data_IF_816958255124
#
_entry.id   IF_816958255124
#
_cell.length_a   1.000
_cell.length_b   1.000
_cell.length_c   1.000
_cell.angle_alpha   90.00
_cell.angle_beta   90.00
_cell.angle_gamma   90.00
#
_symmetry.space_group_name_H-M   'P 1'
#
loop_
_entity.id
_entity.type
_entity.pdbx_description
1 polymer ?
#
# COMPACT_ATOMS: atom_id res chain seq x y z
N UNK A 1 -21.63 -7.21 -18.51
CA UNK A 1 -20.69 -7.18 -17.76
C UNK A 1 -20.09 -6.00 -17.46
N UNK A 2 -19.06 -5.46 -18.37
CA UNK A 2 -18.53 -4.20 -18.82
C UNK A 2 -19.37 -3.52 -18.21
N UNK A 3 -21.00 -2.72 -18.91
CA UNK A 3 -21.60 -1.78 -18.95
C UNK A 3 -22.14 -1.59 -17.32
N UNK A 4 -22.20 -2.88 -16.56
CA UNK A 4 -22.51 -2.67 -15.18
C UNK A 4 -21.40 -2.16 -14.37
N UNK A 5 -20.38 -3.40 -14.21
CA UNK A 5 -19.10 -2.31 -14.00
C UNK A 5 -18.74 -1.01 -14.20
N UNK A 6 -18.81 -0.64 -15.76
CA UNK A 6 -18.75 1.02 -15.47
C UNK A 6 -19.42 1.81 -14.87
N UNK A 7 -20.68 1.54 -14.38
CA UNK A 7 -21.69 2.15 -14.34
C UNK A 7 -21.84 2.15 -12.57
N UNK A 8 -21.67 0.84 -11.91
CA UNK A 8 -21.92 0.81 -10.46
C UNK A 8 -20.79 0.05 -10.05
N UNK A 9 -19.15 0.29 -10.71
CA UNK A 9 -17.89 -0.30 -10.06
C UNK A 9 -17.87 0.59 -8.41
N UNK A 10 -17.95 1.06 -8.44
CA UNK A 10 -17.88 2.06 -7.21
C UNK A 10 -18.60 1.64 -6.02
N UNK A 11 -19.65 1.61 -6.58
CA UNK A 11 -21.10 0.60 -5.30
C UNK A 11 -20.48 -0.34 -5.18
N UNK A 12 -20.57 -1.43 -6.39
CA UNK A 12 -19.51 -2.68 -6.00
C UNK A 12 -18.25 -2.96 -4.99
N UNK A 13 -17.35 -2.06 -5.37
CA UNK A 13 -16.19 -1.65 -4.34
C UNK A 13 -16.40 -1.93 -3.13
N UNK A 14 -17.43 -0.84 -2.83
CA UNK A 14 -18.11 -0.72 -1.61
C UNK A 14 -18.27 -1.78 -0.78
N UNK A 15 -19.84 -1.52 -1.58
CA UNK A 15 -20.37 -3.24 -0.83
C UNK A 15 -19.45 -4.66 -0.62
N UNK A 16 -18.12 -4.79 -1.54
CA UNK A 16 -17.37 -5.91 -1.28
C UNK A 16 -16.42 -5.62 0.07
N UNK A 17 -16.19 -4.66 -0.22
CA UNK A 17 -15.69 -3.84 1.10
C UNK A 17 -16.23 -4.09 2.23
N UNK A 18 -17.62 -3.27 2.72
CA UNK A 18 -18.27 -3.44 3.71
C UNK A 18 -18.53 -5.36 4.31
N UNK A 19 -18.90 -5.86 3.20
CA UNK A 19 -18.87 -7.04 3.64
C UNK A 19 -17.46 -7.70 3.84
N UNK A 20 -16.70 -7.74 3.65
CA UNK A 20 -15.32 -8.24 3.85
C UNK A 20 -14.93 -7.57 5.57
N UNK A 21 -15.34 -6.18 5.72
CA UNK A 21 -15.07 -6.26 6.69
C UNK A 21 -16.17 -7.05 8.38
N UNK A 22 -17.61 -6.72 7.40
CA UNK A 22 -18.07 -7.57 8.30
C UNK A 22 -17.98 -9.05 8.68
N UNK A 23 -17.36 -9.64 7.80
CA UNK A 23 -17.35 -11.26 8.32
C UNK A 23 -15.78 -10.75 8.54
N UNK A 24 -14.67 -9.66 8.88
CA UNK A 24 -13.57 -9.65 9.74
C UNK A 24 -14.01 -9.32 11.37
N UNK A 25 -15.16 -8.49 11.01
CA UNK A 25 -15.46 -7.94 12.97
C UNK A 25 -16.19 -9.13 13.03
N UNK A 26 -17.36 -9.90 12.40
CA UNK A 26 -17.77 -11.65 13.35
C UNK A 26 -17.09 -12.52 13.34
N UNK A 27 -15.99 -12.63 12.68
CA UNK A 27 -14.53 -13.61 13.23
C UNK A 27 -13.50 -13.23 14.31
N UNK A 28 -13.39 -11.73 14.49
CA UNK A 28 -12.61 -11.23 15.68
C UNK A 28 -13.71 -11.01 17.05
N UNK A 29 -15.06 -11.03 16.62
CA UNK A 29 -15.49 -10.67 18.04
C UNK A 29 -15.95 -11.77 18.37
N UNK A 30 -16.15 -13.15 17.47
CA UNK A 30 -16.39 -14.54 17.85
C UNK A 30 -15.56 -15.04 18.89
N UNK A 31 -14.01 -14.74 18.58
CA UNK A 31 -12.72 -15.00 19.02
C UNK A 31 -12.48 -14.22 20.24
N UNK A 32 -12.57 -13.36 20.50
CA UNK A 32 -12.07 -11.89 21.67
C UNK A 32 -11.54 -12.68 22.51
N UNK A 33 -12.50 -13.12 23.15
CA UNK A 33 -12.12 -13.68 24.94
C UNK A 33 -11.93 -14.43 24.94
N UNK A 34 -11.86 -15.38 24.12
CA UNK A 34 -10.28 -16.78 23.96
C UNK A 34 -8.78 -15.83 23.39
N UNK A 35 -8.96 -14.95 22.57
CA UNK A 35 -7.97 -14.43 22.42
C UNK A 35 -7.19 -13.73 23.70
N UNK A 36 -7.63 -12.56 24.34
CA UNK A 36 -7.56 -12.16 25.57
C UNK A 36 -7.05 -13.01 26.83
N UNK A 37 -7.73 -14.06 26.60
CA UNK A 37 -7.42 -15.13 27.93
C UNK A 37 -6.06 -15.63 27.50
N UNK A 38 -5.15 -15.71 26.28
CA UNK A 38 -4.06 -16.54 26.00
C UNK A 38 -3.15 -14.62 26.52
N UNK A 39 -1.42 -15.87 26.70
CA UNK A 39 -0.63 -15.17 26.96
C UNK A 39 -0.20 -14.47 25.76
N UNK A 40 0.49 -13.09 26.34
CA UNK A 40 1.09 -12.12 25.15
C UNK A 40 1.52 -12.96 23.81
N UNK A 41 2.73 -13.84 24.57
CA UNK A 41 3.69 -14.65 24.12
C UNK A 41 3.12 -15.84 22.78
N UNK A 42 1.70 -15.77 23.07
CA UNK A 42 0.88 -16.67 22.38
C UNK A 42 0.17 -16.48 21.68
N UNK A 43 -0.32 -15.17 21.63
CA UNK A 43 -1.17 -14.01 21.12
C UNK A 43 -1.06 -14.82 19.68
N UNK A 44 0.15 -14.76 18.91
CA UNK A 44 0.46 -15.15 17.63
C UNK A 44 -0.11 -16.28 16.74
N UNK A 45 -0.34 -17.40 17.94
CA UNK A 45 -0.57 -18.30 17.36
C UNK A 45 -2.03 -18.35 16.75
N UNK A 46 -3.07 -17.42 17.33
CA UNK A 46 -4.52 -17.56 17.06
C UNK A 46 -4.87 -17.01 15.52
N UNK A 47 -5.93 -17.30 15.18
CA UNK A 47 -6.47 -17.86 14.12
C UNK A 47 -7.68 -16.63 13.52
N UNK A 48 -7.83 -15.70 14.61
CA UNK A 48 -9.22 -14.70 14.46
C UNK A 48 -8.92 -13.76 13.53
N UNK A 49 -7.66 -13.58 12.92
CA UNK A 49 -7.18 -12.33 12.12
C UNK A 49 -7.22 -13.10 11.13
N UNK A 50 -6.86 -13.96 10.85
CA UNK A 50 -6.57 -15.12 9.50
C UNK A 50 -7.17 -14.78 8.27
N UNK A 51 -8.94 -14.27 8.42
CA UNK A 51 -9.84 -14.19 7.34
C UNK A 51 -8.97 -12.80 6.58
N UNK A 52 -8.96 -11.81 7.68
CA UNK A 52 -8.76 -10.48 7.37
C UNK A 52 -7.58 -10.12 6.81
N UNK A 53 -6.24 -10.97 7.09
CA UNK A 53 -5.48 -11.28 6.99
C UNK A 53 -5.44 -11.56 5.52
N UNK A 54 -5.73 -12.99 5.29
CA UNK A 54 -6.12 -14.04 4.02
C UNK A 54 -6.47 -12.81 2.43
N UNK A 55 -7.82 -11.97 3.31
CA UNK A 55 -8.56 -11.42 2.01
C UNK A 55 -7.71 -9.74 1.64
N UNK A 56 -6.93 -9.30 3.00
CA UNK A 56 -5.79 -8.19 2.43
C UNK A 56 -4.96 -8.66 1.53
N UNK A 57 -4.11 -9.91 1.68
CA UNK A 57 -3.32 -10.46 0.74
C UNK A 57 -3.68 -10.84 -0.61
N UNK A 58 -4.89 -11.36 -0.67
CA UNK A 58 -5.65 -11.76 -2.52
C UNK A 58 -5.65 -10.80 -2.78
N UNK A 59 -6.73 -9.67 -2.29
CA UNK A 59 -7.10 -8.47 -2.78
C UNK A 59 -5.98 -7.63 -3.09
N UNK A 60 -5.12 -7.31 -2.14
CA UNK A 60 -3.33 -6.75 -2.46
C UNK A 60 -2.73 -6.95 -3.94
N UNK A 61 -2.83 -9.09 -3.96
CA UNK A 61 -2.13 -9.19 -4.61
C UNK A 61 -3.10 -9.13 -6.65
N UNK A 62 -4.61 -9.34 -6.38
CA UNK A 62 -5.79 -9.01 -7.39
C UNK A 62 -5.10 -7.23 -8.06
N UNK A 63 -4.77 -6.44 -7.29
CA UNK A 63 -4.94 -5.31 -7.58
C UNK A 63 -3.67 -4.98 -8.28
N UNK A 64 -2.54 -5.84 -7.58
CA UNK A 64 -0.95 -5.59 -7.64
C UNK A 64 -1.14 -6.14 -9.84
N UNK A 65 -1.67 -7.39 -9.77
CA UNK A 65 -1.74 -7.93 -11.30
C UNK A 65 -2.78 -6.84 -11.85
N UNK A 66 -4.29 -6.42 -11.96
CA UNK A 66 -4.64 -5.65 -12.46
C UNK A 66 -3.86 -5.11 -13.01
N UNK A 67 -3.29 -3.82 -11.70
CA UNK A 67 -2.16 -2.72 -12.09
C UNK A 67 -1.94 -2.82 -13.08
N UNK A 68 -0.86 -3.77 -13.17
CA UNK A 68 0.54 -4.55 -13.87
C UNK A 68 -0.28 -4.98 -15.12
N UNK A 69 -1.15 -5.20 -15.45
CA UNK A 69 -1.74 -5.54 -16.42
C UNK A 69 -2.51 -4.72 -17.15
N UNK A 70 -3.05 -3.71 -16.79
CA UNK A 70 -3.73 -2.70 -17.26
C UNK A 70 -2.29 -1.47 -17.69
N UNK A 71 -1.57 -1.36 -16.79
CA UNK A 71 -0.51 -0.45 -16.84
C UNK A 71 -0.27 -0.69 -18.38
N UNK A 72 0.58 -2.09 -18.96
CA UNK A 72 1.22 -2.42 -20.15
C UNK A 72 0.10 -2.36 -20.77
N UNK A 73 -0.99 -2.97 -20.95
CA UNK A 73 -1.70 -2.95 -21.89
C UNK A 73 -2.53 -1.50 -22.39
N UNK A 74 -2.24 -0.05 -21.52
CA UNK A 74 -2.45 1.26 -21.80
C UNK A 74 -1.31 1.79 -22.28
N UNK A 75 -0.05 1.42 -22.04
CA UNK A 75 1.24 1.62 -22.22
C UNK A 75 1.15 0.87 -24.02
N UNK A 76 1.20 0.04 -24.46
CA UNK A 76 1.07 -0.59 -25.74
C UNK A 76 -0.09 -0.18 -26.66
N UNK A 77 -1.40 0.00 -25.83
CA UNK A 77 -2.61 0.65 -26.92
C UNK A 77 -2.20 2.36 -27.31
N UNK A 78 -1.72 2.99 -26.01
CA UNK A 78 -1.71 4.06 -26.13
C UNK A 78 -0.19 5.18 -25.36
N UNK A 79 0.69 4.77 -26.32
CA UNK A 79 2.05 4.75 -25.77
C UNK A 79 2.51 6.04 -25.58
N UNK A 80 1.54 7.16 -26.51
CA UNK A 80 2.01 8.66 -26.57
C UNK A 80 1.17 9.36 -25.17
N UNK A 81 0.18 8.83 -24.73
CA UNK A 81 -0.50 9.42 -23.32
C UNK A 81 0.28 8.63 -22.12
N UNK A 82 0.96 7.59 -22.40
CA UNK A 82 1.72 7.02 -21.24
C UNK A 82 3.03 7.02 -21.04
N UNK A 83 3.22 8.22 -22.03
CA UNK A 83 4.70 8.63 -21.92
C UNK A 83 5.49 9.91 -21.06
N UNK A 84 3.85 10.39 -19.60
CA UNK A 84 4.30 11.19 -18.85
C UNK A 84 4.19 9.81 -17.59
N UNK A 85 3.22 8.43 -17.66
CA UNK A 85 2.73 7.95 -16.60
C UNK A 85 4.38 7.13 -16.36
N UNK A 86 5.17 7.05 -17.78
CA UNK A 86 6.16 6.11 -17.80
C UNK A 86 7.65 6.93 -17.40
N UNK A 87 7.34 8.40 -17.43
CA UNK A 87 8.45 9.23 -17.14
C UNK A 87 8.28 9.70 -15.34
N UNK A 88 7.05 9.48 -14.94
CA UNK A 88 6.87 9.58 -13.12
C UNK A 88 6.96 8.62 -12.74
N UNK A 89 6.62 6.88 -13.17
CA UNK A 89 7.18 5.95 -12.63
C UNK A 89 9.09 5.83 -12.83
N UNK A 90 9.44 5.91 -13.92
CA UNK A 90 10.97 6.11 -14.11
C UNK A 90 11.63 7.15 -12.76
N UNK A 91 11.09 8.54 -12.40
CA UNK A 91 11.17 9.34 -11.39
C UNK A 91 11.30 8.57 -10.10
N UNK A 92 10.23 7.95 -9.78
CA UNK A 92 9.88 7.77 -8.94
C UNK A 92 10.99 5.78 -8.55
N UNK A 93 11.05 4.74 -9.53
CA UNK A 93 12.11 4.11 -9.51
C UNK A 93 13.49 4.75 -9.14
N UNK A 94 14.22 6.31 -9.39
CA UNK A 94 15.43 6.81 -9.47
C UNK A 94 15.36 7.20 -7.74
N UNK A 95 14.08 7.77 -7.42
CA UNK A 95 14.34 7.96 -6.16
C UNK A 95 14.34 7.16 -5.39
N UNK A 96 13.50 6.05 -5.45
CA UNK A 96 13.61 4.54 -4.42
C UNK A 96 14.64 4.03 -4.34
N UNK A 97 15.61 3.68 -5.79
CA UNK A 97 16.95 3.48 -5.70
C UNK A 97 18.53 4.43 -4.63
N UNK A 98 17.64 5.75 -5.06
CA UNK A 98 18.61 6.56 -4.35
C UNK A 98 18.38 6.46 -2.63
N UNK A 99 17.23 6.43 -2.51
CA UNK A 99 16.59 5.94 -0.95
C UNK A 99 17.33 4.69 -0.45
N UNK A 100 17.55 4.14 -1.22
CA UNK A 100 17.64 2.34 -1.16
C UNK A 100 19.32 1.58 -1.33
N UNK A 101 20.08 2.98 -1.95
CA UNK A 101 21.76 2.73 -1.79
C UNK A 101 22.02 3.46 -0.54
N UNK A 102 20.85 4.84 -0.52
CA UNK A 102 21.79 5.95 0.83
C UNK A 102 21.63 5.08 2.30
N UNK A 103 20.44 4.38 1.98
CA UNK A 103 20.07 3.47 3.25
C UNK A 103 21.36 2.85 4.39
N UNK A 104 21.62 3.67 5.21
CA UNK A 104 22.66 2.99 6.38
C UNK A 104 22.25 2.38 7.16
N UNK A 105 22.74 1.93 8.32
CA UNK A 105 22.69 0.73 8.92
C UNK A 105 21.12 1.74 10.58
N UNK A 106 20.52 1.35 10.47
CA UNK A 106 19.14 1.52 11.52
C UNK A 106 19.60 1.77 13.08
N UNK A 107 19.39 2.59 13.79
CA UNK A 107 19.83 2.99 15.20
C UNK A 107 19.10 3.49 16.13
N UNK A 108 19.07 2.90 17.73
CA UNK A 108 18.22 3.71 18.34
C UNK A 108 16.91 2.48 18.36
N UNK A 109 15.44 3.18 18.72
CA UNK A 109 14.20 2.26 18.71
C UNK A 109 14.09 1.64 17.42
N UNK A 110 14.73 1.55 16.55
CA UNK A 110 14.26 1.29 15.24
C UNK A 110 15.14 0.15 14.87
N UNK A 111 16.50 -0.43 15.22
CA UNK A 111 17.19 -0.94 15.42
C UNK A 111 16.46 -1.86 16.65
N UNK A 112 16.12 -1.82 17.47
CA UNK A 112 15.41 -2.45 18.08
C UNK A 112 13.94 -3.22 17.91
N UNK A 113 13.29 -2.97 16.78
CA UNK A 113 11.94 -3.20 16.68
C UNK A 113 12.70 -4.14 14.91
N UNK A 114 14.01 -3.94 14.55
CA UNK A 114 14.27 -4.94 13.42
C UNK A 114 14.96 -5.85 13.99
N UNK A 115 15.71 -5.91 15.22
CA UNK A 115 15.70 -7.37 15.81
C UNK A 115 14.59 -8.25 16.23
N UNK A 116 13.37 -7.24 16.78
CA UNK A 116 12.42 -7.95 17.28
C UNK A 116 11.40 -8.70 16.41
N UNK A 117 11.56 -8.39 14.59
CA UNK A 117 10.89 -8.50 14.27
C UNK A 117 11.37 -9.48 12.75
N UNK A 118 12.99 -9.63 13.24
CA UNK A 118 13.28 -10.80 12.57
C UNK A 118 13.85 -9.76 11.27
N UNK A 119 13.71 -8.46 11.10
CA UNK A 119 13.72 -7.90 9.48
C UNK A 119 15.48 -8.19 8.85
N UNK A 120 15.60 -8.86 8.22
CA UNK A 120 17.09 -8.52 7.17
C UNK A 120 17.13 -7.04 7.01
N UNK A 121 18.54 -7.36 7.15
CA UNK A 121 19.15 -5.86 6.43
C UNK A 121 18.78 -5.21 4.96
N UNK A 122 18.72 -6.41 4.08
CA UNK A 122 18.02 -6.09 2.59
C UNK A 122 16.28 -5.63 2.47
N UNK A 123 15.94 -6.45 3.96
CA UNK A 123 14.40 -5.57 4.38
C UNK A 123 14.27 -4.56 4.25
N UNK A 124 15.02 -4.23 5.13
CA UNK A 124 15.30 -2.82 6.43
C UNK A 124 15.72 -1.90 5.04
N UNK A 125 16.91 -1.71 4.45
CA UNK A 125 16.94 -1.05 3.06
C UNK A 125 16.00 -0.42 2.17
N UNK A 126 14.97 -1.31 1.97
CA UNK A 126 13.95 -1.70 1.41
C UNK A 126 12.60 -0.65 1.71
N UNK A 127 12.37 -0.80 3.15
CA UNK A 127 11.64 -0.67 3.87
C UNK A 127 11.87 1.38 4.05
N UNK A 128 13.40 1.43 4.37
CA UNK A 128 13.77 3.31 3.98
C UNK A 128 13.63 3.39 2.85
N UNK A 129 13.77 3.04 1.49
CA UNK A 129 14.14 3.40 0.46
C UNK A 129 12.64 3.66 -0.34
N UNK A 130 11.28 2.96 0.21
CA UNK A 130 10.07 2.91 -0.02
C UNK A 130 9.77 4.07 1.07
N UNK A 131 9.77 3.97 2.23
CA UNK A 131 9.44 5.39 3.21
C UNK A 131 10.29 7.13 2.87
N UNK A 132 11.31 7.25 2.22
CA UNK A 132 11.92 7.97 1.59
C UNK A 132 11.47 8.77 0.34
N UNK A 133 11.05 7.43 -0.85
CA UNK A 133 10.21 7.85 -1.56
C UNK A 133 8.77 8.48 -1.50
N UNK A 134 8.47 7.90 -0.46
CA UNK A 134 6.95 8.12 -0.12
C UNK A 134 7.18 9.76 0.41
N UNK A 135 7.64 9.66 1.30
CA UNK A 135 7.92 11.11 1.94
C UNK A 135 8.17 12.32 0.71
N UNK A 136 9.11 12.14 0.56
CA UNK A 136 9.31 13.22 -0.63
C UNK A 136 8.41 13.40 -1.58
N UNK A 137 7.84 12.28 -2.00
CA UNK A 137 6.58 12.59 -2.74
C UNK A 137 5.13 13.32 -2.14
N UNK A 138 4.91 12.93 -1.23
CA UNK A 138 4.05 13.66 -0.20
C UNK A 138 4.42 15.20 0.31
N UNK A 139 5.79 15.53 0.03
CA UNK A 139 6.06 16.98 -0.44
C UNK A 139 5.70 17.42 -1.22
N UNK A 140 6.21 16.79 -2.36
CA UNK A 140 5.77 17.35 -3.57
C UNK A 140 4.21 17.63 -4.07
N UNK A 141 3.83 16.45 -4.09
CA UNK A 141 2.27 16.72 -4.10
C UNK A 141 2.09 17.56 -2.62
N UNK A 142 2.02 18.21 -1.56
CA UNK A 142 1.72 19.45 -0.93
C UNK A 142 2.05 20.60 -1.18
N UNK A 143 3.47 20.75 -1.91
CA UNK A 143 3.81 21.92 -2.74
C UNK A 143 3.04 22.09 -3.79
N UNK A 144 2.86 21.31 -4.41
CA UNK A 144 2.08 21.22 -6.15
C UNK A 144 0.43 22.24 -5.36
N UNK A 145 0.14 21.26 -4.53
CA UNK A 145 -1.25 22.10 -4.62
C UNK A 145 -1.10 23.48 -4.24
N UNK A 146 -0.26 23.46 -2.93
CA UNK A 146 -0.33 24.97 -2.77
C UNK A 146 -0.15 25.89 -3.80
N UNK A 147 0.58 25.67 -4.95
CA UNK A 147 0.96 26.21 -5.86
C UNK A 147 0.17 26.19 -7.17
N UNK A 148 -0.91 25.25 -6.70
CA UNK A 148 -1.57 25.26 -8.31
C UNK A 148 -2.73 26.39 -7.18
N UNK A 149 -3.39 26.01 -5.96
CA UNK A 149 -3.94 27.10 -5.18
C UNK A 149 -3.71 28.57 -5.57
N UNK A 150 -2.43 28.79 -5.56
CA UNK A 150 -2.01 30.40 -5.57
C UNK A 150 -2.31 30.73 -7.03
N UNK A 151 -2.24 29.90 -8.30
CA UNK A 151 -1.69 30.12 -9.17
C UNK A 151 -3.42 30.51 -9.82
N UNK A 152 -4.10 29.32 -9.58
CA UNK A 152 -5.67 29.64 -9.18
C UNK A 152 -6.38 30.70 -8.74
N UNK A 153 -5.87 31.85 -7.70
CA UNK A 153 -6.61 32.59 -7.07
C UNK A 153 -6.08 34.23 -8.14
N UNK A 154 -5.12 33.94 -8.66
CA UNK A 154 -4.54 34.97 -9.79
C UNK A 154 -5.10 34.53 -11.11
N UNK A 155 -5.92 33.57 -11.66
CA UNK A 155 -6.56 32.90 -12.75
C UNK A 155 -7.70 33.55 -12.75
#
# INVERSE_FOLDING_TARGET
MYNFLAKHGQLVAFGLGAVIILIFFGTVFSGLDAFNALPEDRQGETTIFNFGLAASIVLGIVCIVAAVLFGLYFMVTHPKGAMIGIIALAVIAVLFLVFYSTAGADTGSLAAKIDQFDISATTSKIISGALGTALVLTGVAFASFIVTEVINIFK
#
